data_IF_286370178569
#
_entry.id   IF_286370178569
#
_cell.length_a   1.000
_cell.length_b   1.000
_cell.length_c   1.000
_cell.angle_alpha   90.00
_cell.angle_beta   90.00
_cell.angle_gamma   90.00
#
_symmetry.space_group_name_H-M   'P 1'
#
loop_
_entity.id
_entity.type
_entity.pdbx_description
1 polymer ?
#
# COMPACT_ATOMS: atom_id res chain seq x y z
N UNK A 1 49.07 -24.37 32.33
CA UNK A 1 47.81 -23.88 31.89
C UNK A 1 46.82 -23.59 30.61
N UNK A 2 45.98 -24.54 30.36
CA UNK A 2 45.62 -24.76 29.14
C UNK A 2 45.04 -24.03 28.46
N UNK A 3 45.18 -24.70 26.99
CA UNK A 3 44.47 -24.02 25.62
C UNK A 3 43.48 -24.36 25.84
N UNK A 4 42.36 -23.15 25.90
CA UNK A 4 41.05 -23.10 25.34
C UNK A 4 40.33 -23.35 24.15
N UNK A 5 39.48 -24.84 24.14
CA UNK A 5 38.98 -25.14 23.47
C UNK A 5 37.99 -24.13 22.88
N UNK A 6 37.49 -23.65 21.30
CA UNK A 6 36.49 -22.98 20.88
C UNK A 6 35.45 -23.46 20.52
N UNK A 7 34.60 -24.23 21.53
CA UNK A 7 33.66 -24.99 21.11
C UNK A 7 32.55 -24.13 20.00
N UNK A 8 32.69 -24.50 18.73
CA UNK A 8 31.70 -24.51 18.15
C UNK A 8 30.33 -25.21 18.20
N UNK A 9 29.59 -24.33 18.74
CA UNK A 9 27.81 -24.41 18.87
C UNK A 9 27.17 -24.78 17.69
N UNK A 10 26.41 -25.72 17.81
CA UNK A 10 25.40 -26.54 16.98
C UNK A 10 24.98 -24.89 15.73
N UNK A 11 24.96 -24.96 14.94
CA UNK A 11 24.26 -24.09 13.83
C UNK A 11 22.77 -24.87 14.40
N UNK A 12 22.06 -24.00 14.71
CA UNK A 12 20.33 -24.38 14.64
C UNK A 12 20.18 -24.58 13.04
N UNK A 13 19.86 -25.38 12.90
CA UNK A 13 19.33 -25.60 11.12
C UNK A 13 17.92 -25.14 11.53
N UNK A 14 17.41 -23.91 11.22
CA UNK A 14 16.16 -23.43 10.77
C UNK A 14 15.55 -24.26 10.07
N UNK A 15 14.62 -25.65 10.13
CA UNK A 15 14.34 -26.11 8.90
C UNK A 15 13.37 -25.21 8.34
N UNK A 16 13.31 -24.99 7.23
CA UNK A 16 12.17 -24.17 5.97
C UNK A 16 10.97 -24.23 6.75
N UNK A 17 9.25 -23.82 6.47
CA UNK A 17 8.21 -24.17 5.95
C UNK A 17 8.09 -25.87 5.51
N UNK A 18 7.54 -26.30 6.13
CA UNK A 18 7.42 -28.00 5.23
C UNK A 18 6.05 -27.47 4.22
N UNK A 19 5.39 -27.07 4.24
CA UNK A 19 4.55 -26.17 3.17
C UNK A 19 4.61 -24.70 2.76
N UNK A 20 5.49 -24.41 2.15
CA UNK A 20 5.10 -22.92 2.30
C UNK A 20 4.43 -22.27 0.99
N UNK A 21 3.78 -21.23 1.80
CA UNK A 21 2.84 -20.66 1.53
C UNK A 21 3.26 -19.34 0.93
N UNK A 22 3.30 -18.52 -0.35
CA UNK A 22 3.47 -17.14 -0.76
C UNK A 22 1.80 -16.79 0.05
N UNK A 23 2.53 -15.28 0.24
CA UNK A 23 1.43 -14.19 0.11
C UNK A 23 0.68 -13.78 -0.79
N UNK A 24 -0.24 -12.69 -0.84
CA UNK A 24 -0.25 -12.09 -1.94
C UNK A 24 0.88 -10.51 -2.19
N UNK A 25 1.47 -10.83 -2.93
CA UNK A 25 2.54 -10.54 -3.83
C UNK A 25 2.63 -10.28 -5.04
N UNK A 26 3.17 -8.97 -5.31
CA UNK A 26 3.11 -8.63 -6.54
C UNK A 26 5.05 -9.13 -7.79
N UNK A 27 4.34 -9.72 -8.84
CA UNK A 27 5.68 -10.05 -9.56
C UNK A 27 5.74 -9.12 -10.88
N UNK A 28 6.43 -8.62 -10.99
CA UNK A 28 7.06 -7.76 -12.40
C UNK A 28 8.00 -8.73 -13.30
N UNK A 29 8.35 -8.58 -14.61
CA UNK A 29 9.62 -8.49 -14.51
C UNK A 29 10.86 -7.54 -15.04
N UNK A 30 11.82 -8.27 -14.86
CA UNK A 30 12.92 -6.80 -14.80
C UNK A 30 14.10 -7.45 -15.37
N UNK A 31 14.83 -6.84 -16.03
CA UNK A 31 15.98 -7.30 -16.90
C UNK A 31 17.37 -6.44 -15.97
N UNK A 32 18.68 -7.14 -15.77
CA UNK A 32 19.43 -7.02 -14.90
C UNK A 32 20.82 -7.61 -15.93
N UNK A 33 21.90 -7.03 -15.74
CA UNK A 33 22.65 -7.00 -16.29
C UNK A 33 22.32 -8.49 -17.85
N UNK A 34 21.62 -7.90 -18.87
CA UNK A 34 21.21 -8.72 -19.56
C UNK A 34 20.57 -10.04 -20.06
N UNK A 35 20.24 -9.97 -18.64
CA UNK A 35 19.16 -11.61 -18.06
C UNK A 35 18.18 -11.03 -17.73
N UNK A 36 16.86 -11.50 -17.63
CA UNK A 36 15.51 -11.44 -17.16
C UNK A 36 15.17 -12.05 -15.88
N UNK A 37 14.45 -11.82 -14.65
CA UNK A 37 14.11 -12.03 -13.52
C UNK A 37 12.75 -12.00 -13.65
N UNK A 38 12.64 -12.40 -12.67
CA UNK A 38 10.75 -11.71 -11.78
C UNK A 38 11.32 -11.04 -10.93
N UNK A 39 10.82 -10.36 -10.70
CA UNK A 39 11.46 -9.47 -9.23
C UNK A 39 9.83 -9.46 -8.32
N UNK A 40 10.16 -9.95 -7.06
CA UNK A 40 8.68 -10.14 -6.35
C UNK A 40 8.87 -9.07 -5.12
N UNK A 41 7.81 -8.40 -4.91
CA UNK A 41 7.78 -7.41 -3.69
C UNK A 41 6.60 -7.36 -3.22
N UNK A 42 6.29 -6.83 -1.91
CA UNK A 42 5.39 -6.63 -1.22
C UNK A 42 4.47 -5.35 -1.34
N UNK A 43 3.03 -5.67 -2.02
CA UNK A 43 2.47 -4.46 -2.01
C UNK A 43 1.60 -4.12 -0.83
N UNK A 44 2.09 -4.51 -0.26
CA UNK A 44 1.15 -4.23 1.23
C UNK A 44 2.34 -3.83 2.32
N UNK A 45 3.20 -3.60 1.75
CA UNK A 45 4.48 -2.76 2.90
C UNK A 45 4.90 -3.03 4.39
N UNK A 46 4.65 -5.03 4.05
CA UNK A 46 5.46 -5.85 5.69
C UNK A 46 7.27 -5.78 5.38
N UNK A 47 7.42 -5.63 4.10
CA UNK A 47 9.02 -5.84 3.59
C UNK A 47 9.53 -5.11 2.96
N UNK A 48 10.16 -4.06 2.78
CA UNK A 48 10.98 -3.24 1.59
C UNK A 48 11.75 -4.24 1.03
N UNK A 49 11.91 -5.30 1.22
CA UNK A 49 12.76 -6.66 0.33
C UNK A 49 11.97 -6.90 -1.24
N UNK A 50 13.28 -6.71 -1.72
CA UNK A 50 12.87 -7.08 -3.17
C UNK A 50 13.69 -8.51 -4.09
N UNK A 51 12.87 -9.58 -4.22
CA UNK A 51 13.31 -10.40 -4.36
C UNK A 51 13.15 -11.15 -5.85
N UNK A 52 14.66 -11.03 -6.61
CA UNK A 52 14.67 -11.10 -8.06
C UNK A 52 14.83 -12.72 -7.94
N UNK A 53 13.99 -13.43 -9.06
CA UNK A 53 14.15 -14.43 -8.71
C UNK A 53 14.00 -15.30 -10.46
N UNK A 54 15.11 -15.91 -10.91
CA UNK A 54 15.35 -16.54 -11.88
C UNK A 54 14.94 -17.48 -12.57
N UNK A 55 14.08 -17.55 -13.61
CA UNK A 55 12.67 -17.77 -14.79
C UNK A 55 13.02 -19.48 -13.83
N UNK A 56 13.94 -20.30 -13.96
CA UNK A 56 13.72 -21.33 -13.24
C UNK A 56 13.62 -21.79 -12.06
N UNK A 57 13.44 -20.65 -11.24
CA UNK A 57 12.68 -20.80 -9.84
C UNK A 57 11.24 -20.80 -10.02
N UNK A 58 10.76 -19.86 -10.53
CA UNK A 58 9.31 -19.49 -11.10
C UNK A 58 8.63 -20.40 -10.77
N UNK A 59 8.88 -22.09 -11.43
CA UNK A 59 7.60 -22.86 -11.54
C UNK A 59 7.53 -23.49 -9.53
N UNK A 60 9.08 -23.82 -9.05
CA UNK A 60 8.83 -24.27 -7.19
C UNK A 60 8.10 -22.94 -6.66
N UNK A 61 8.41 -21.82 -6.74
CA UNK A 61 7.51 -20.95 -5.93
C UNK A 61 6.07 -20.68 -6.71
N UNK A 62 5.68 -20.97 -7.90
CA UNK A 62 4.60 -21.21 -7.90
C UNK A 62 3.83 -22.41 -7.29
N UNK A 63 4.59 -23.61 -6.88
CA UNK A 63 3.82 -24.23 -5.99
C UNK A 63 3.79 -23.90 -4.48
N UNK A 64 4.53 -22.83 -3.98
CA UNK A 64 4.08 -22.44 -2.83
C UNK A 64 3.00 -21.86 -2.28
N UNK A 65 2.00 -23.19 -2.08
CA UNK A 65 0.35 -22.50 -2.21
C UNK A 65 -0.19 -22.92 -0.40
N UNK A 66 0.91 -23.47 0.38
CA UNK A 66 0.47 -24.05 1.43
C UNK A 66 0.14 -25.72 1.51
N UNK A 67 -0.16 -26.15 0.51
CA UNK A 67 -1.15 -27.42 -0.27
C UNK A 67 0.50 -28.24 -0.15
N UNK A 68 1.31 -28.11 -0.90
CA UNK A 68 1.94 -28.82 -1.52
C UNK A 68 3.23 -28.95 -0.33
N UNK A 69 3.91 -29.81 0.15
CA UNK A 69 5.00 -30.42 0.68
C UNK A 69 6.08 -30.55 -0.21
N UNK A 70 7.70 -30.62 0.28
CA UNK A 70 8.95 -30.42 -0.38
C UNK A 70 8.63 -31.55 -1.60
N UNK A 71 8.30 -32.67 -0.97
CA UNK A 71 8.53 -34.13 -1.98
C UNK A 71 7.52 -34.09 -3.35
N UNK A 72 6.02 -33.28 -2.52
CA UNK A 72 5.21 -33.45 -3.49
C UNK A 72 5.63 -32.29 -4.94
N UNK A 73 5.82 -31.20 -4.41
CA UNK A 73 7.19 -30.21 -5.25
C UNK A 73 7.83 -30.76 -6.05
N UNK A 74 8.71 -31.30 -5.42
CA UNK A 74 10.13 -32.24 -6.08
C UNK A 74 8.97 -33.23 -7.81
N UNK A 75 8.32 -33.73 -6.69
CA UNK A 75 7.56 -34.97 -8.21
C UNK A 75 6.72 -34.10 -9.20
N UNK A 76 6.47 -32.69 -8.94
CA UNK A 76 5.48 -31.72 -9.81
C UNK A 76 6.69 -31.33 -10.46
N UNK A 77 7.66 -30.81 -10.34
CA UNK A 77 8.60 -30.43 -11.24
C UNK A 77 8.88 -31.46 -11.86
N UNK A 78 9.35 -32.83 -11.66
CA UNK A 78 9.89 -33.90 -12.12
C UNK A 78 9.02 -34.42 -13.05
N UNK A 79 7.54 -34.39 -13.31
CA UNK A 79 6.37 -34.46 -14.03
C UNK A 79 6.21 -33.46 -14.83
N UNK A 80 6.37 -32.36 -14.64
CA UNK A 80 6.02 -31.55 -15.61
C UNK A 80 7.58 -30.85 -16.55
N UNK A 81 8.68 -31.03 -16.30
CA UNK A 81 10.09 -30.85 -17.10
C UNK A 81 10.61 -31.90 -17.11
N UNK A 82 10.65 -32.93 -16.72
CA UNK A 82 11.60 -34.33 -16.56
C UNK A 82 12.77 -33.58 -16.17
N UNK A 83 12.98 -32.60 -15.17
CA UNK A 83 14.05 -32.57 -14.18
C UNK A 83 13.87 -32.64 -12.75
N UNK A 84 14.96 -33.26 -12.28
CA UNK A 84 15.18 -33.51 -10.67
C UNK A 84 15.60 -32.39 -9.88
N UNK A 85 15.32 -31.91 -8.71
CA UNK A 85 15.21 -30.92 -8.39
C UNK A 85 15.42 -31.34 -7.24
N UNK A 86 16.82 -31.29 -6.25
CA UNK A 86 17.12 -31.04 -4.97
C UNK A 86 16.08 -30.63 -3.85
N UNK A 87 15.58 -31.68 -2.96
CA UNK A 87 14.91 -31.38 -1.53
C UNK A 87 15.37 -29.94 -0.90
N UNK A 88 16.83 -29.83 -0.80
CA UNK A 88 17.65 -28.61 -0.27
C UNK A 88 17.25 -27.90 -1.22
N UNK A 89 17.48 -27.79 -2.21
CA UNK A 89 17.18 -26.39 -2.92
C UNK A 89 15.91 -25.72 -2.62
N UNK A 90 14.92 -26.71 -2.75
CA UNK A 90 13.56 -26.09 -2.69
C UNK A 90 13.16 -25.31 -0.94
N UNK A 91 13.88 -25.81 -0.23
CA UNK A 91 14.13 -25.85 1.23
C UNK A 91 14.68 -24.41 1.49
N UNK A 92 15.65 -24.22 0.88
CA UNK A 92 16.69 -23.19 0.61
C UNK A 92 15.72 -22.01 0.16
N UNK A 93 15.00 -21.59 -1.07
CA UNK A 93 14.41 -20.98 -1.86
C UNK A 93 13.22 -20.46 -0.59
N UNK A 94 12.16 -21.53 -0.14
CA UNK A 94 11.49 -21.54 1.14
C UNK A 94 11.84 -20.62 2.44
N UNK A 95 12.71 -21.01 2.53
CA UNK A 95 13.66 -20.52 4.10
C UNK A 95 14.46 -18.63 3.32
N UNK A 96 14.52 -18.67 2.12
CA UNK A 96 14.82 -17.08 1.83
C UNK A 96 13.83 -16.65 1.77
N UNK A 97 12.95 -16.83 1.03
CA UNK A 97 11.34 -16.09 1.12
C UNK A 97 10.83 -15.98 2.54
N UNK A 98 11.21 -17.10 3.44
CA UNK A 98 10.56 -16.48 4.78
C UNK A 98 11.03 -15.79 5.35
N UNK A 99 12.31 -16.11 5.27
CA UNK A 99 13.55 -14.68 5.98
C UNK A 99 13.13 -13.58 5.66
N UNK A 100 12.76 -13.01 4.21
CA UNK A 100 12.61 -11.86 4.01
C UNK A 100 10.74 -11.58 3.99
N UNK A 101 10.16 -12.86 4.28
CA UNK A 101 8.69 -12.28 5.02
C UNK A 101 7.72 -12.22 3.82
N UNK A 102 8.37 -12.96 2.38
CA UNK A 102 6.95 -13.44 1.84
C UNK A 102 6.49 -14.77 1.78
N UNK A 103 6.69 -15.55 2.86
CA UNK A 103 5.81 -17.17 2.97
C UNK A 103 4.72 -16.02 4.22
N UNK A 104 3.62 -16.76 4.42
CA UNK A 104 2.59 -17.17 5.46
C UNK A 104 3.29 -17.78 6.48
N UNK A 105 3.30 -17.41 7.42
CA UNK A 105 3.50 -18.31 9.16
C UNK A 105 3.97 -17.61 10.17
N UNK A 106 4.69 -18.05 10.99
CA UNK A 106 4.70 -17.62 12.32
C UNK A 106 5.91 -15.88 12.23
N UNK A 107 7.00 -16.23 11.71
CA UNK A 107 7.98 -15.15 10.88
C UNK A 107 6.67 -13.98 10.66
N UNK A 108 6.22 -14.24 9.45
CA UNK A 108 5.34 -12.99 9.39
C UNK A 108 4.81 -12.53 9.85
N UNK A 109 4.00 -13.11 10.83
CA UNK A 109 2.53 -12.93 11.69
C UNK A 109 3.34 -12.11 12.78
N UNK A 110 4.44 -12.44 13.09
CA UNK A 110 5.25 -11.36 14.28
C UNK A 110 5.43 -10.28 13.60
N UNK A 111 6.26 -10.15 12.11
CA UNK A 111 6.18 -8.92 11.51
C UNK A 111 5.00 -8.07 11.64
N UNK A 112 3.94 -8.63 11.40
CA UNK A 112 2.63 -8.32 10.24
C UNK A 112 2.15 -7.73 12.04
N UNK A 113 2.23 -7.96 13.35
CA UNK A 113 1.80 -8.13 14.23
C UNK A 113 2.94 -6.37 14.89
N UNK A 114 4.18 -6.57 14.59
CA UNK A 114 4.94 -5.09 14.84
C UNK A 114 4.38 -4.18 14.03
N UNK A 115 4.47 -4.37 12.87
CA UNK A 115 4.23 -3.19 11.14
C UNK A 115 2.91 -2.61 12.13
N UNK A 116 1.94 -3.38 12.41
CA UNK A 116 0.74 -2.90 12.82
C UNK A 116 0.46 -1.99 13.37
N UNK A 117 0.93 -2.71 14.58
CA UNK A 117 0.91 -2.33 15.86
C UNK A 117 2.44 -0.71 16.04
N UNK A 118 3.11 -0.57 15.60
CA UNK A 118 4.16 0.44 15.24
C UNK A 118 2.53 1.79 14.76
N UNK A 119 1.91 1.57 13.40
CA UNK A 119 1.76 2.00 12.49
C UNK A 119 0.01 2.45 13.94
N UNK A 120 -0.60 1.35 14.48
CA UNK A 120 -1.90 2.16 15.18
C UNK A 120 -1.34 2.98 16.29
N UNK A 121 -0.06 2.60 16.88
CA UNK A 121 -0.06 3.28 18.12
C UNK A 121 0.72 5.06 17.41
N UNK A 122 1.29 5.11 16.33
CA UNK A 122 1.57 6.52 15.66
C UNK A 122 0.15 7.41 15.99
N UNK A 123 0.84 8.95 16.55
CA UNK A 123 -0.53 10.13 16.36
C UNK A 123 -0.71 10.59 15.16
N UNK A 124 -0.09 9.99 14.19
CA UNK A 124 -0.27 10.17 12.32
C UNK A 124 -0.16 8.89 11.81
N UNK A 125 -0.83 9.25 10.39
CA UNK A 125 -0.81 8.88 9.29
C UNK A 125 0.72 9.22 8.54
N UNK A 126 1.72 8.76 8.22
CA UNK A 126 2.78 8.90 7.58
C UNK A 126 2.61 9.14 6.29
N UNK A 127 3.49 10.17 5.74
CA UNK A 127 3.04 10.16 3.37
C UNK A 127 3.87 9.12 3.15
N UNK A 128 2.70 7.66 3.13
CA UNK A 128 3.52 6.71 2.95
C UNK A 128 4.24 6.50 1.18
N UNK A 129 3.37 7.34 0.81
CA UNK A 129 3.76 7.59 -0.73
C UNK A 129 4.52 8.09 -1.49
N UNK A 130 5.59 9.30 -0.45
CA UNK A 130 6.36 10.23 -0.47
C UNK A 130 7.53 10.08 -0.72
N UNK A 131 8.73 9.90 -1.89
CA UNK A 131 9.46 9.63 -2.54
C UNK A 131 8.78 8.92 -3.55
N UNK A 132 8.07 8.02 -3.75
CA UNK A 132 7.26 6.91 -4.59
C UNK A 132 6.83 7.23 -6.00
N UNK A 133 5.66 7.73 -5.42
CA UNK A 133 4.06 8.45 -6.16
C UNK A 133 4.59 9.81 -6.65
N UNK A 134 5.45 10.57 -5.22
CA UNK A 134 5.21 11.99 -5.29
C UNK A 134 6.29 12.54 -4.71
N UNK A 135 7.06 13.62 -5.14
CA UNK A 135 8.19 13.99 -4.34
C UNK A 135 7.96 14.27 -2.70
N UNK A 136 9.22 13.79 -1.85
CA UNK A 136 8.98 13.87 -0.74
C UNK A 136 9.67 15.33 -0.19
N UNK A 137 10.20 15.74 -1.05
CA UNK A 137 10.36 17.47 -0.62
C UNK A 137 9.56 18.41 -1.15
N UNK A 138 8.98 19.19 -0.50
CA UNK A 138 7.86 20.02 -0.75
C UNK A 138 7.72 21.34 -1.80
N UNK A 139 8.75 21.42 -1.92
CA UNK A 139 9.03 22.73 -3.18
C UNK A 139 8.97 21.65 -4.10
N UNK A 140 9.39 20.41 -4.72
CA UNK A 140 9.48 19.95 -5.64
C UNK A 140 8.11 19.68 -6.07
N UNK A 141 7.63 19.26 -4.93
CA UNK A 141 6.22 18.65 -4.42
C UNK A 141 4.87 19.58 -5.22
N UNK A 142 5.13 21.15 -4.90
CA UNK A 142 4.61 22.12 -5.30
C UNK A 142 4.69 22.06 -7.05
N UNK A 143 5.94 22.38 -7.13
CA UNK A 143 6.69 22.57 -8.59
C UNK A 143 5.32 21.05 -9.83
N UNK A 144 5.97 20.24 -8.78
CA UNK A 144 4.98 19.06 -9.82
C UNK A 144 3.86 19.23 -9.81
N UNK A 145 2.95 19.58 -8.89
CA UNK A 145 1.56 19.75 -8.62
C UNK A 145 1.14 20.86 -9.98
N UNK A 146 1.54 22.08 -9.71
CA UNK A 146 1.74 23.53 -10.77
C UNK A 146 1.84 22.93 -12.05
N UNK A 147 2.87 21.99 -12.37
CA UNK A 147 2.94 21.58 -14.04
C UNK A 147 1.76 20.73 -14.28
N UNK A 148 0.75 20.27 -13.62
CA UNK A 148 -0.80 19.78 -13.75
C UNK A 148 -1.39 20.59 -13.95
N UNK A 149 -1.38 21.81 -14.00
CA UNK A 149 -2.44 22.97 -14.43
C UNK A 149 -1.60 23.53 -15.62
N UNK A 150 -0.52 23.02 -16.23
CA UNK A 150 -0.61 23.83 -17.14
C UNK A 150 -0.98 23.43 -18.87
N UNK A 151 -1.43 24.31 -19.45
CA UNK A 151 -1.80 23.75 -21.00
C UNK A 151 -1.00 23.19 -21.94
N UNK A 152 -1.42 22.45 -23.07
CA UNK A 152 -2.62 22.23 -22.99
C UNK A 152 -3.65 21.33 -22.69
N UNK A 153 -2.94 20.00 -21.67
CA UNK A 153 -3.34 19.06 -20.79
C UNK A 153 -4.34 19.38 -19.80
N UNK A 154 -3.37 20.55 -19.22
CA UNK A 154 -3.88 21.18 -17.92
C UNK A 154 -5.07 22.14 -17.80
N UNK A 155 -5.72 22.76 -17.30
CA UNK A 155 -6.62 23.34 -17.28
C UNK A 155 -6.92 24.98 -16.80
N UNK A 156 -5.57 25.22 -17.18
CA UNK A 156 -4.92 26.64 -16.71
C UNK A 156 -4.87 26.88 -15.30
N UNK A 157 -4.22 28.29 -14.74
CA UNK A 157 -4.42 28.94 -13.60
C UNK A 157 -5.71 29.05 -12.41
N UNK A 158 -5.33 28.54 -11.29
CA UNK A 158 -7.03 28.84 -10.29
C UNK A 158 -6.71 30.37 -10.51
N UNK A 159 -7.79 31.14 -11.76
CA UNK A 159 -7.99 32.53 -11.24
C UNK A 159 -9.16 32.76 -11.39
N UNK A 160 -10.44 32.23 -10.52
CA UNK A 160 -11.67 32.83 -10.12
C UNK A 160 -12.66 32.57 -11.37
N UNK A 161 -12.09 32.56 -12.81
CA UNK A 161 -13.13 32.73 -13.53
C UNK A 161 -14.04 31.88 -13.77
N UNK A 162 -14.37 30.60 -12.76
CA UNK A 162 -15.49 29.71 -12.42
C UNK A 162 -16.44 30.27 -11.64
N UNK A 163 -16.20 31.47 -10.64
CA UNK A 163 -16.40 31.53 -9.46
C UNK A 163 -18.51 32.12 -10.14
N UNK A 164 -18.63 32.40 -11.21
CA UNK A 164 -20.02 32.76 -11.59
C UNK A 164 -20.91 31.06 -11.81
N UNK A 165 -20.08 29.96 -11.91
CA UNK A 165 -20.84 28.82 -12.20
C UNK A 165 -21.49 28.51 -10.51
N UNK A 166 -22.34 27.24 -11.08
CA UNK A 166 -23.02 26.61 -9.85
C UNK A 166 -21.77 26.03 -8.46
N UNK A 167 -21.88 26.26 -7.39
CA UNK A 167 -21.00 25.63 -6.24
C UNK A 167 -20.69 23.89 -6.33
N UNK A 168 -19.50 23.99 -6.60
CA UNK A 168 -19.10 22.03 -5.90
C UNK A 168 -19.34 21.73 -4.72
N UNK A 169 -20.57 20.47 -4.99
CA UNK A 169 -20.54 19.79 -3.93
C UNK A 169 -20.51 18.21 -3.36
N UNK A 170 -19.66 17.92 -4.61
CA UNK A 170 -18.80 16.65 -4.48
C UNK A 170 -17.61 16.67 -5.59
N UNK A 171 -16.61 15.87 -5.64
CA UNK A 171 -15.56 15.95 -6.70
C UNK A 171 -15.51 14.06 -7.03
N UNK A 172 -15.12 13.66 -7.65
CA UNK A 172 -14.84 12.91 -8.30
C UNK A 172 -13.56 12.27 -8.73
N UNK A 173 -12.31 12.37 -8.10
CA UNK A 173 -10.82 12.44 -8.39
C UNK A 173 -10.32 10.88 -9.06
N UNK A 174 -8.95 10.91 -10.21
CA UNK A 174 -8.24 9.81 -9.71
C UNK A 174 -8.02 9.53 -8.48
N UNK A 175 -7.18 7.97 -8.46
CA UNK A 175 -6.12 7.76 -7.20
C UNK A 175 -5.16 7.10 -7.94
N UNK A 176 -4.92 7.30 -9.07
CA UNK A 176 -3.45 6.66 -9.95
C UNK A 176 -2.63 7.80 -9.19
N UNK A 177 -1.44 6.90 -9.38
CA UNK A 177 0.11 8.00 -9.55
C UNK A 177 0.04 9.64 -10.06
N UNK A 178 0.53 10.38 -9.50
CA UNK A 178 0.26 11.53 -10.04
C UNK A 178 1.49 11.80 -11.11
N UNK A 179 2.51 11.10 -11.73
CA UNK A 179 2.93 10.99 -12.80
C UNK A 179 2.06 10.29 -14.35
N UNK A 180 0.84 9.88 -14.10
CA UNK A 180 0.03 9.09 -14.73
C UNK A 180 -1.30 9.81 -15.10
N UNK A 181 -1.72 10.45 -13.90
CA UNK A 181 -3.35 11.44 -13.97
C UNK A 181 -2.83 12.74 -13.60
N UNK A 182 -2.20 13.27 -13.32
CA UNK A 182 -1.78 14.89 -12.94
C UNK A 182 -2.48 15.86 -13.76
N UNK A 183 -2.66 15.68 -14.52
CA UNK A 183 -3.51 16.54 -15.13
C UNK A 183 -5.14 16.57 -14.82
N UNK A 184 -5.95 14.91 -14.95
CA UNK A 184 -7.17 14.78 -14.53
C UNK A 184 -7.28 15.66 -13.06
N UNK A 185 -6.29 15.19 -12.17
CA UNK A 185 -6.66 15.88 -11.12
C UNK A 185 -6.75 17.20 -11.04
N UNK A 186 -6.34 17.90 -11.74
CA UNK A 186 -5.89 19.34 -11.81
C UNK A 186 -7.27 20.09 -12.16
N UNK A 187 -8.11 19.50 -13.76
CA UNK A 187 -9.20 20.02 -13.38
C UNK A 187 -10.02 19.85 -12.35
N UNK A 188 -10.29 18.72 -11.90
CA UNK A 188 -11.25 18.84 -10.85
C UNK A 188 -11.30 19.75 -9.69
N UNK A 189 -9.86 19.47 -9.29
CA UNK A 189 -9.33 20.62 -8.50
C UNK A 189 -9.12 22.24 -8.59
N UNK A 190 -8.86 22.35 -9.19
CA UNK A 190 -9.23 23.68 -9.82
C UNK A 190 -11.15 24.62 -9.36
N UNK A 191 -11.82 23.23 -10.25
CA UNK A 191 -13.20 23.63 -10.38
C UNK A 191 -13.20 23.33 -8.24
N UNK A 192 -13.10 22.37 -7.68
CA UNK A 192 -13.12 22.78 -6.00
C UNK A 192 -12.56 24.03 -5.79
N UNK A 193 -11.56 24.34 -6.00
CA UNK A 193 -10.52 25.68 -5.46
C UNK A 193 -11.62 26.70 -5.83
N UNK A 194 -11.94 27.21 -6.79
CA UNK A 194 -12.71 28.38 -7.60
C UNK A 194 -14.25 28.22 -6.94
N UNK A 195 -14.81 27.16 -6.64
CA UNK A 195 -16.33 26.92 -6.61
C UNK A 195 -16.58 26.10 -5.00
N UNK A 196 -15.76 26.05 -4.46
CA UNK A 196 -15.80 24.99 -3.04
C UNK A 196 -15.81 25.92 -1.65
N UNK A 197 -16.33 26.15 -0.58
CA UNK A 197 -16.49 26.96 0.04
C UNK A 197 -16.58 26.15 1.79
N UNK A 198 -16.38 24.56 1.80
CA UNK A 198 -16.50 23.78 2.21
C UNK A 198 -14.97 24.06 3.02
N UNK A 199 -14.86 23.92 4.72
CA UNK A 199 -13.60 23.61 5.46
C UNK A 199 -13.62 22.31 5.80
N UNK A 200 -14.98 21.24 5.84
CA UNK A 200 -14.28 20.05 6.00
C UNK A 200 -14.75 19.12 4.94
N UNK A 201 -13.99 18.21 4.29
CA UNK A 201 -13.61 17.63 3.25
C UNK A 201 -14.44 15.49 3.77
N UNK A 202 -15.04 14.82 2.94
CA UNK A 202 -15.21 13.46 3.71
C UNK A 202 -14.75 13.11 2.24
N UNK A 203 -13.69 12.06 2.53
CA UNK A 203 -12.82 11.66 1.34
C UNK A 203 -13.09 10.17 1.34
N UNK A 204 -14.08 9.45 0.27
CA UNK A 204 -14.23 8.51 0.13
C UNK A 204 -12.92 7.70 -0.63
N UNK A 205 -12.43 6.60 -0.66
CA UNK A 205 -10.95 5.59 -0.86
C UNK A 205 -11.05 4.34 -1.47
N UNK A 206 -10.91 3.70 -1.87
CA UNK A 206 -10.70 2.14 -1.97
C UNK A 206 -9.72 1.71 -1.12
N UNK A 207 -10.09 0.54 -0.62
CA UNK A 207 -8.93 -0.19 -0.11
C UNK A 207 -8.86 -1.19 -0.81
N UNK A 208 -7.00 -1.84 -1.46
CA UNK A 208 -6.64 -2.61 -2.16
C UNK A 208 -6.46 -3.51 -1.65
N UNK A 209 -5.97 -3.48 -0.02
CA UNK A 209 -5.98 -4.61 0.90
C UNK A 209 -7.16 -5.77 1.35
N UNK A 210 -8.12 -4.94 1.02
CA UNK A 210 -9.40 -5.83 1.19
C UNK A 210 -9.51 -5.31 2.45
N UNK A 211 -10.95 -5.69 3.38
CA UNK A 211 -11.29 -5.38 4.58
C UNK A 211 -12.83 -6.37 4.68
N UNK A 212 -12.63 -6.70 6.31
CA UNK A 212 -13.82 -7.31 6.82
C UNK A 212 -15.23 -6.81 6.73
N UNK A 213 -15.00 -5.30 7.11
CA UNK A 213 -16.15 -4.46 7.30
C UNK A 213 -16.68 -3.50 6.04
N UNK A 214 -17.54 -3.41 5.20
CA UNK A 214 -17.39 -1.92 4.28
C UNK A 214 -16.49 -1.19 4.47
N UNK A 215 -16.43 -0.50 5.66
CA UNK A 215 -15.71 0.96 6.08
C UNK A 215 -14.57 0.88 7.00
N UNK A 216 -13.85 1.40 6.83
CA UNK A 216 -12.76 2.12 7.33
C UNK A 216 -12.64 3.18 8.10
N UNK A 217 -12.34 4.00 9.27
CA UNK A 217 -12.16 5.32 9.57
C UNK A 217 -10.56 5.25 10.18
N UNK A 218 -10.29 6.40 10.12
CA UNK A 218 -9.24 6.49 11.46
C UNK A 218 -9.32 8.12 11.99
N UNK A 219 -8.63 8.09 13.06
CA UNK A 219 -8.12 9.57 13.35
C UNK A 219 -7.48 10.24 13.55
N UNK A 220 -6.33 9.67 12.82
CA UNK A 220 -5.04 10.06 12.64
C UNK A 220 -4.85 11.45 11.68
N UNK A 221 -4.42 12.42 11.66
CA UNK A 221 -3.94 13.49 10.08
C UNK A 221 -2.94 12.67 9.70
N UNK A 222 -3.27 13.31 8.17
CA UNK A 222 -2.71 12.66 6.90
C UNK A 222 -1.17 13.65 6.67
N UNK A 223 -0.23 12.95 7.09
CA UNK A 223 1.04 13.63 7.01
C UNK A 223 1.25 13.88 5.36
N UNK A 224 1.77 15.19 4.82
CA UNK A 224 2.04 14.97 3.50
C UNK A 224 3.44 16.18 3.76
N UNK A 225 4.01 16.01 2.15
CA UNK A 225 5.24 17.29 2.06
C UNK A 225 4.80 18.50 2.25
N UNK A 226 3.83 18.96 2.36
CA UNK A 226 3.47 20.43 2.39
C UNK A 226 2.18 20.63 4.21
N UNK A 227 2.88 19.52 4.55
CA UNK A 227 1.94 19.84 6.25
C UNK A 227 1.00 18.94 6.35
N UNK A 228 0.80 18.41 7.54
CA UNK A 228 -0.45 17.42 7.80
C UNK A 228 -1.65 18.12 7.68
N UNK A 229 -2.39 17.03 7.27
CA UNK A 229 -3.78 17.44 7.22
C UNK A 229 -4.65 16.64 7.89
N UNK A 230 -5.34 17.78 9.08
CA UNK A 230 -6.11 17.29 9.94
C UNK A 230 -7.48 16.25 9.81
N UNK A 231 -7.74 15.86 10.80
CA UNK A 231 -9.04 14.85 10.67
C UNK A 231 -9.59 15.56 11.65
N UNK A 232 -11.58 15.73 11.07
CA UNK A 232 -12.13 15.92 12.22
C UNK A 232 -12.49 14.75 13.00
N UNK A 233 -11.79 14.51 14.13
CA UNK A 233 -12.02 13.70 15.25
C UNK A 233 -13.67 13.77 15.14
N UNK A 234 -14.58 14.60 15.49
CA UNK A 234 -16.12 14.67 16.00
C UNK A 234 -16.92 14.55 15.03
N UNK A 235 -16.61 14.27 13.84
CA UNK A 235 -17.16 13.86 12.60
C UNK A 235 -17.00 12.42 12.53
N UNK A 236 -15.76 12.29 12.80
CA UNK A 236 -15.11 10.72 12.59
C UNK A 236 -16.12 9.38 14.02
N UNK A 237 -16.33 10.46 14.99
CA UNK A 237 -16.53 9.54 15.91
C UNK A 237 -18.11 9.61 16.00
N UNK A 238 -18.70 10.64 15.53
CA UNK A 238 -20.30 10.61 15.53
C UNK A 238 -20.96 9.51 13.95
N UNK A 239 -19.53 9.64 13.39
CA UNK A 239 -20.31 8.23 11.65
C UNK A 239 -19.61 7.12 12.14
N UNK A 240 -18.91 6.93 13.31
CA UNK A 240 -18.63 5.46 13.73
C UNK A 240 -19.59 5.07 14.86
N UNK A 241 -20.53 5.43 15.54
CA UNK A 241 -21.60 5.31 16.45
C UNK A 241 -22.47 5.05 15.50
N UNK A 242 -23.26 5.95 14.40
CA UNK A 242 -24.32 5.82 13.47
C UNK A 242 -23.66 4.22 12.42
N UNK A 243 -22.52 3.75 12.30
CA UNK A 243 -22.19 2.77 11.30
C UNK A 243 -22.84 1.55 11.34
N UNK A 244 -23.06 1.23 12.51
CA UNK A 244 -23.89 -0.14 12.93
C UNK A 244 -22.55 -1.08 12.81
N UNK A 245 -21.36 -0.95 12.80
CA UNK A 245 -20.14 -1.87 12.12
C UNK A 245 -19.12 -0.83 13.32
N UNK A 246 -17.47 -2.01 13.89
CA UNK A 246 -16.74 -1.40 13.85
C UNK A 246 -15.60 -0.93 12.98
N UNK A 247 -15.95 0.84 12.97
CA UNK A 247 -15.02 1.23 11.62
C UNK A 247 -13.73 1.44 11.81
N UNK A 248 -13.28 0.58 13.38
CA UNK A 248 -12.10 1.17 13.67
C UNK A 248 -10.95 -0.38 13.51
N UNK A 249 -11.89 -1.86 13.52
CA UNK A 249 -11.17 -2.98 13.30
C UNK A 249 -10.31 -3.19 12.22
N UNK A 250 -10.50 -2.44 11.06
CA UNK A 250 -9.59 -2.05 9.99
C UNK A 250 -8.88 -1.03 9.59
N UNK A 251 -8.44 -0.18 10.81
CA UNK A 251 -7.74 1.12 10.78
C UNK A 251 -6.39 1.17 10.09
N UNK A 252 -6.28 -0.21 10.47
CA UNK A 252 -4.39 -0.44 9.75
C UNK A 252 -4.29 -0.21 8.05
N UNK A 253 -5.30 -0.71 7.60
CA UNK A 253 -6.11 -0.41 5.71
C UNK A 253 -5.14 0.94 5.54
N UNK A 254 -5.59 2.30 6.33
CA UNK A 254 -4.65 3.48 6.44
C UNK A 254 -3.22 3.50 5.80
N UNK A 255 -2.24 2.40 6.21
CA UNK A 255 -1.07 2.68 6.59
C UNK A 255 -0.68 3.17 4.78
N UNK A 256 -0.70 1.80 4.53
CA UNK A 256 0.19 2.02 2.72
C UNK A 256 -1.13 1.88 2.03
N UNK A 257 -2.41 2.59 1.97
CA UNK A 257 -3.62 3.04 1.29
C UNK A 257 -3.26 4.19 0.57
N UNK A 258 -3.05 4.29 -1.14
CA UNK A 258 -2.79 5.91 -1.40
C UNK A 258 -3.93 6.40 -1.76
N UNK A 259 -4.86 5.82 -1.88
CA UNK A 259 -6.20 6.12 -2.29
C UNK A 259 -6.91 7.57 -1.94
N UNK A 260 -7.09 8.02 -0.16
CA UNK A 260 -6.81 8.88 0.09
C UNK A 260 -5.86 10.03 0.78
N UNK A 261 -4.65 9.19 0.46
CA UNK A 261 -3.42 10.41 0.32
C UNK A 261 -3.34 10.95 -0.80
N UNK A 262 -3.42 10.39 -1.79
CA UNK A 262 -3.39 11.67 -3.46
C UNK A 262 -4.13 12.40 -3.13
N UNK A 263 -5.51 12.74 -2.69
CA UNK A 263 -6.61 13.57 -2.06
C UNK A 263 -5.84 14.48 -1.27
N UNK A 264 -5.65 14.24 0.14
CA UNK A 264 -4.97 14.63 1.16
C UNK A 264 -3.89 15.85 0.70
N UNK A 265 -2.80 15.31 0.27
CA UNK A 265 -2.14 16.40 -0.54
C UNK A 265 -2.34 17.41 -1.41
N UNK A 266 -3.38 17.28 -2.61
CA UNK A 266 -4.25 17.47 -3.45
C UNK A 266 -4.64 19.07 -2.80
N UNK A 267 -5.70 18.80 -1.25
CA UNK A 267 -6.52 19.54 -0.74
C UNK A 267 -5.11 20.53 0.63
N UNK A 268 -3.97 19.65 0.60
CA UNK A 268 -3.25 20.42 1.17
C UNK A 268 -2.68 21.27 0.47
N UNK A 269 -2.01 21.41 -0.92
CA UNK A 269 -1.56 21.89 -1.94
C UNK A 269 -2.37 22.98 -2.14
N UNK A 270 -3.64 22.76 -2.55
CA UNK A 270 -4.54 24.12 -2.45
C UNK A 270 -4.66 25.09 -0.95
N UNK A 271 -5.03 24.19 0.07
CA UNK A 271 -5.50 25.47 0.55
C UNK A 271 -4.57 25.81 2.19
N UNK A 272 -3.18 25.10 1.77
CA UNK A 272 -2.33 25.43 2.97
C UNK A 272 -2.00 27.15 3.51
N UNK A 273 -2.33 27.37 4.21
CA UNK A 273 -1.80 28.90 4.18
C UNK A 273 -2.52 30.02 3.52
N UNK A 274 -3.99 29.41 3.28
CA UNK A 274 -4.69 30.35 2.77
C UNK A 274 -5.81 30.11 3.15
N UNK A 275 -6.10 28.53 3.91
CA UNK A 275 -7.52 28.02 4.42
C UNK A 275 -7.33 27.06 5.77
N UNK A 276 -7.82 26.91 6.29
CA UNK A 276 -7.80 25.56 7.57
C UNK A 276 -8.58 24.27 6.55
N UNK A 277 -8.49 23.73 6.21
CA UNK A 277 -9.56 22.78 5.96
C UNK A 277 -8.97 21.05 7.28
N UNK A 278 -10.23 20.74 7.49
CA UNK A 278 -9.97 18.89 7.71
C UNK A 278 -10.56 18.05 6.91
N UNK A 279 -10.54 16.64 7.12
CA UNK A 279 -10.96 15.73 6.31
C UNK A 279 -11.30 14.69 7.03
N UNK A 280 -12.03 14.09 6.79
CA UNK A 280 -13.17 12.64 7.13
C UNK A 280 -12.68 11.55 6.11
N UNK A 281 -11.27 10.37 6.62
CA UNK A 281 -10.73 9.94 5.82
C UNK A 281 -11.93 8.31 5.69
N UNK A 282 -12.73 7.99 4.75
CA UNK A 282 -13.42 6.78 4.53
C UNK A 282 -12.59 6.15 3.68
N UNK A 283 -12.37 4.94 3.87
CA UNK A 283 -11.81 3.78 3.27
C UNK A 283 -12.90 2.77 3.16
N UNK A 284 -13.28 2.40 1.60
CA UNK A 284 -14.38 1.41 0.98
C UNK A 284 -13.87 -0.08 1.32
N UNK A 285 -14.32 -0.57 1.48
CA UNK A 285 -13.98 -2.21 1.15
C UNK A 285 -14.82 -2.37 -0.41
N UNK A 286 -13.92 -2.97 -1.31
CA UNK A 286 -14.36 -3.08 -2.40
C UNK A 286 -15.19 -4.17 -2.64
N UNK A 287 -16.62 -3.63 -3.88
CA UNK A 287 -17.77 -4.68 -3.60
C UNK A 287 -17.96 -5.61 -3.85
N UNK A 288 -16.24 -6.13 -5.18
CA UNK A 288 -16.05 -7.55 -5.45
C UNK A 288 -16.35 -8.29 -4.46
N UNK A 289 -14.94 -8.19 -3.42
CA UNK A 289 -14.79 -8.97 -2.44
C UNK A 289 -16.57 -9.07 -1.03
N UNK A 290 -17.10 -8.04 -1.07
CA UNK A 290 -18.51 -8.50 -0.89
C UNK A 290 -19.51 -9.71 -1.52
N UNK A 291 -19.33 -9.59 -2.51
CA UNK A 291 -20.25 -10.53 -3.92
C UNK A 291 -19.33 -11.78 -3.39
N UNK A 292 -17.91 -11.90 -3.66
CA UNK A 292 -17.08 -12.95 -3.39
C UNK A 292 -17.55 -13.71 -2.36
N UNK A 293 -17.60 -13.06 -1.10
CA UNK A 293 -17.92 -13.55 0.50
C UNK A 293 -19.39 -14.09 0.49
N UNK A 294 -20.12 -13.56 -0.62
CA UNK A 294 -21.67 -14.18 -0.48
C UNK A 294 -22.99 -13.71 0.37
N UNK A 295 -22.38 -12.45 0.86
CA UNK A 295 -23.43 -11.83 2.01
C UNK A 295 -23.90 -10.39 1.21
N UNK A 296 -24.72 -10.99 0.69
CA UNK A 296 -26.34 -9.55 0.58
C UNK A 296 -26.39 -9.21 1.77
#
# INVERSE_FOLDING_TARGET
MSPTSGRTGPTSGRTGPRRPRLRGIEAFPVEHEGERFLALRDPAGYTPSVVMLPGALLEIVSLFDGRHDVAEIQQAILRHKGEVVEAARIEELAQALDQHGFLEGPAFEARRAEVDGTFLAAPTRPAGHAGGAYPADGAALRAMLDGFFVPPEGPGPIDGGGARAKPVCALIAPHIDFHRGGPAYAWGYRDLAERCDADLFVIFGTCHAGMRHPFALTRKPYETPLGAVAVDVEFVERLSTRAGQDCFAAERAHRNEHSIEFQAVFLRYLFAGRREVTIVPVLTSFVHEAMVRGRR
#
